data_IF_214220411969
#
_entry.id   IF_214220411969
#
_cell.length_a   1.000
_cell.length_b   1.000
_cell.length_c   1.000
_cell.angle_alpha   90.00
_cell.angle_beta   90.00
_cell.angle_gamma   90.00
#
_symmetry.space_group_name_H-M   'P 1'
#
loop_
_entity.id
_entity.type
_entity.pdbx_description
1 polymer ?
#
# COMPACT_ATOMS: atom_id res chain seq x y z
N UNK A 1 -29.24 -33.80 -1.80
CA UNK A 1 -28.03 -33.29 -2.06
C UNK A 1 -27.15 -32.38 -2.99
N UNK A 2 -28.02 -31.78 -3.77
CA UNK A 2 -28.01 -31.29 -5.30
C UNK A 2 -28.27 -29.87 -4.41
N UNK A 3 -29.26 -29.73 -3.34
CA UNK A 3 -29.71 -28.39 -3.13
C UNK A 3 -29.00 -27.59 -1.94
N UNK A 4 -28.32 -28.48 -1.38
CA UNK A 4 -27.06 -27.91 -0.27
C UNK A 4 -26.02 -27.38 -1.01
N UNK A 5 -25.36 -28.18 -1.80
CA UNK A 5 -24.16 -27.61 -3.03
C UNK A 5 -24.68 -26.22 -3.24
N UNK A 6 -25.92 -26.03 -4.39
CA UNK A 6 -26.30 -25.07 -4.52
C UNK A 6 -26.49 -23.33 -4.01
N UNK A 7 -27.07 -23.85 -2.80
CA UNK A 7 -27.19 -22.76 -1.45
C UNK A 7 -25.79 -22.51 -0.52
N UNK A 8 -24.86 -23.25 -0.62
CA UNK A 8 -23.19 -23.47 -0.03
C UNK A 8 -22.23 -22.30 -1.15
N UNK A 9 -22.67 -22.26 -2.17
CA UNK A 9 -22.43 -21.65 -3.35
C UNK A 9 -22.94 -20.18 -3.76
N UNK A 10 -23.99 -20.06 -3.49
CA UNK A 10 -24.58 -18.77 -3.45
C UNK A 10 -24.51 -17.95 -2.08
N UNK A 11 -24.51 -18.84 -1.12
CA UNK A 11 -24.02 -17.63 0.38
C UNK A 11 -22.36 -17.92 0.35
N UNK A 12 -21.72 -17.90 -0.79
CA UNK A 12 -20.12 -18.13 -0.39
C UNK A 12 -20.04 -16.65 -1.32
N UNK A 13 -20.40 -16.68 -2.28
CA UNK A 13 -20.61 -15.52 -3.49
C UNK A 13 -19.98 -14.16 -3.56
N UNK A 14 -20.80 -13.65 -2.24
CA UNK A 14 -20.39 -12.15 -2.02
C UNK A 14 -18.85 -11.89 -1.26
N UNK A 15 -18.83 -13.03 -0.03
CA UNK A 15 -17.44 -13.21 0.16
C UNK A 15 -16.38 -13.23 -0.64
N UNK A 16 -16.80 -14.08 -1.18
CA UNK A 16 -15.56 -13.94 -2.50
C UNK A 16 -15.33 -12.73 -3.20
N UNK A 17 -16.08 -11.73 -3.40
CA UNK A 17 -15.91 -10.63 -3.62
C UNK A 17 -15.49 -9.58 -3.29
N UNK A 18 -15.92 -9.68 -2.29
CA UNK A 18 -15.17 -8.66 -0.93
C UNK A 18 -14.02 -9.22 -0.79
N UNK A 19 -13.36 -10.79 -1.53
CA UNK A 19 -12.02 -10.73 -1.12
C UNK A 19 -11.11 -10.60 -2.19
N UNK A 20 -11.93 -9.95 -3.45
CA UNK A 20 -11.03 -9.41 -4.81
C UNK A 20 -10.56 -8.37 -4.26
N UNK A 21 -11.49 -7.65 -3.38
CA UNK A 21 -11.55 -6.31 -3.13
C UNK A 21 -9.42 -5.93 -2.16
N UNK A 22 -9.59 -6.80 -1.37
CA UNK A 22 -8.32 -6.97 -0.65
C UNK A 22 -8.76 -6.19 0.90
N UNK A 23 -9.59 -6.25 1.54
CA UNK A 23 -10.31 -5.46 2.54
C UNK A 23 -8.83 -4.86 3.44
N UNK A 24 -7.95 -5.67 3.72
CA UNK A 24 -7.31 -5.27 4.79
C UNK A 24 -6.18 -4.34 4.30
N UNK A 25 -5.96 -4.34 2.88
CA UNK A 25 -5.23 -3.76 2.22
C UNK A 25 -5.57 -2.08 2.19
N UNK A 26 -6.59 -2.52 1.47
CA UNK A 26 -7.92 -1.03 0.91
C UNK A 26 -7.79 -0.38 2.25
N UNK A 27 -8.55 -0.75 3.51
CA UNK A 27 -8.28 -0.23 4.62
C UNK A 27 -6.83 0.44 5.35
N UNK A 28 -5.75 -0.16 5.02
CA UNK A 28 -4.65 0.73 5.39
C UNK A 28 -4.29 2.18 4.24
N UNK A 29 -4.58 1.79 2.97
CA UNK A 29 -4.24 2.89 2.15
C UNK A 29 -5.14 3.94 2.32
N UNK A 30 -6.71 3.51 3.25
CA UNK A 30 -7.69 4.57 3.73
C UNK A 30 -6.99 5.52 4.61
N UNK A 31 -6.36 4.68 6.05
CA UNK A 31 -6.06 5.46 6.88
C UNK A 31 -5.13 6.23 6.61
N UNK A 32 -3.79 5.83 5.12
CA UNK A 32 -3.21 6.93 4.67
C UNK A 32 -3.60 8.12 3.94
N UNK A 33 -4.81 7.72 3.00
CA UNK A 33 -5.53 8.66 2.67
C UNK A 33 -6.84 9.80 3.17
N UNK A 34 -6.63 9.31 4.47
CA UNK A 34 -7.42 10.26 6.05
C UNK A 34 -6.34 11.21 6.03
N UNK A 35 -5.07 10.43 6.63
CA UNK A 35 -4.30 11.52 7.20
C UNK A 35 -3.97 12.34 6.01
N UNK A 36 -3.53 12.30 4.80
CA UNK A 36 -3.37 12.98 4.15
C UNK A 36 -4.34 14.05 3.76
N UNK A 37 -5.88 13.90 3.87
CA UNK A 37 -6.60 14.84 4.45
C UNK A 37 -6.95 15.59 5.70
N UNK A 38 -6.48 15.15 6.29
CA UNK A 38 -6.67 15.65 7.33
C UNK A 38 -5.45 16.69 7.87
N UNK A 39 -4.14 16.20 7.16
CA UNK A 39 -3.12 17.05 7.13
C UNK A 39 -2.95 18.32 6.40
N UNK A 40 -3.98 18.57 5.40
CA UNK A 40 -4.06 19.15 3.94
C UNK A 40 -5.30 20.91 5.01
N UNK A 41 -5.65 20.35 6.12
CA UNK A 41 -6.20 21.89 6.20
C UNK A 41 -6.74 21.43 7.68
N UNK A 42 -6.51 22.81 8.62
CA UNK A 42 -6.55 22.60 10.02
C UNK A 42 -7.73 23.59 10.25
N UNK A 43 -8.70 23.55 9.07
CA UNK A 43 -10.22 23.96 9.41
C UNK A 43 -11.16 23.00 9.52
N UNK A 44 -10.68 21.73 8.94
CA UNK A 44 -11.73 20.92 8.96
C UNK A 44 -11.75 20.11 7.09
N UNK A 45 -11.97 18.65 7.35
CA UNK A 45 -12.68 18.24 5.91
C UNK A 45 -13.80 18.52 5.81
N UNK A 46 -14.53 19.00 4.42
CA UNK A 46 -16.20 18.47 5.03
C UNK A 46 -16.48 17.13 4.80
N UNK A 47 -17.77 16.65 5.65
CA UNK A 47 -17.51 15.56 5.67
C UNK A 47 -17.87 14.34 4.30
N UNK A 48 -18.39 15.21 3.42
CA UNK A 48 -19.04 14.56 2.11
C UNK A 48 -17.75 14.24 1.38
N UNK A 49 -16.45 15.22 1.43
CA UNK A 49 -15.79 15.11 0.92
C UNK A 49 -14.83 13.87 1.57
N UNK A 50 -14.78 14.01 2.70
CA UNK A 50 -14.01 12.44 4.02
C UNK A 50 -14.76 11.04 3.56
N UNK A 51 -15.77 11.41 3.63
CA UNK A 51 -16.65 10.14 3.20
C UNK A 51 -17.13 9.80 1.86
N UNK A 52 -17.26 10.46 0.97
CA UNK A 52 -17.14 9.70 -0.57
C UNK A 52 -15.85 10.03 -1.42
N UNK A 53 -15.20 10.87 -0.85
CA UNK A 53 -13.44 11.04 -1.44
C UNK A 53 -13.35 9.52 -0.90
N UNK A 54 -12.93 9.34 0.21
CA UNK A 54 -12.53 8.07 0.84
C UNK A 54 -13.07 6.56 0.68
N UNK A 55 -14.70 6.76 0.42
CA UNK A 55 -15.05 5.59 -1.18
C UNK A 55 -15.00 5.60 -2.04
N UNK A 56 -14.92 6.37 -2.79
CA UNK A 56 -14.67 6.47 -3.68
C UNK A 56 -13.03 5.63 -4.36
N UNK A 57 -12.03 6.01 -3.60
CA UNK A 57 -10.62 6.09 -3.56
C UNK A 57 -10.48 3.65 -3.12
N UNK A 58 -11.14 3.97 -2.19
CA UNK A 58 -11.77 2.23 -2.07
C UNK A 58 -12.19 1.77 -3.06
N UNK A 59 -12.80 2.37 -3.62
CA UNK A 59 -13.39 1.34 -4.71
C UNK A 59 -12.73 1.48 -5.84
N UNK A 60 -12.17 2.39 -6.84
CA UNK A 60 -10.86 2.40 -7.19
C UNK A 60 -9.92 1.69 -7.12
N UNK A 61 -9.37 1.24 -5.67
CA UNK A 61 -8.14 0.48 -5.17
C UNK A 61 -8.89 -1.08 -5.09
N UNK A 62 -10.35 -1.53 -4.75
CA UNK A 62 -10.86 -2.88 -4.76
C UNK A 62 -10.72 -3.26 -6.20
N UNK A 63 -10.92 -1.82 -7.10
CA UNK A 63 -11.35 -2.18 -8.23
C UNK A 63 -9.96 -2.87 -8.72
N UNK A 64 -8.78 -2.19 -8.58
CA UNK A 64 -7.34 -2.56 -9.32
C UNK A 64 -6.78 -3.78 -8.19
N UNK A 65 -7.50 -3.90 -7.28
CA UNK A 65 -6.88 -5.29 -6.42
C UNK A 65 -7.75 -6.30 -6.97
N UNK A 66 -8.88 -6.60 -7.83
CA UNK A 66 -9.86 -7.61 -8.18
C UNK A 66 -8.87 -7.95 -9.71
N UNK A 67 -8.70 -7.06 -10.35
CA UNK A 67 -8.04 -6.60 -11.58
C UNK A 67 -6.64 -7.79 -11.11
N UNK A 68 -5.99 -7.41 -10.13
CA UNK A 68 -4.07 -8.12 -9.89
C UNK A 68 -4.86 -9.39 -9.78
N UNK A 69 -6.11 -9.89 -8.78
CA UNK A 69 -6.49 -11.37 -9.03
C UNK A 69 -6.65 -11.77 -10.33
N UNK A 70 -7.25 -11.22 -11.00
CA UNK A 70 -7.55 -11.97 -12.49
C UNK A 70 -5.99 -12.21 -12.87
N UNK A 71 -5.21 -11.14 -13.04
CA UNK A 71 -3.54 -11.36 -14.03
C UNK A 71 -2.87 -12.62 -13.07
N UNK A 72 -2.81 -12.01 -11.54
CA UNK A 72 -2.29 -13.26 -10.75
C UNK A 72 -2.50 -14.96 -10.25
N UNK A 73 -3.86 -15.39 -11.11
CA UNK A 73 -4.62 -16.30 -11.05
C UNK A 73 -4.12 -17.97 -11.33
N UNK A 74 -2.92 -17.98 -11.89
CA UNK A 74 -1.73 -18.74 -12.30
C UNK A 74 -0.88 -19.58 -11.22
N UNK A 75 -0.12 -17.85 -10.69
CA UNK A 75 0.65 -17.64 -9.74
C UNK A 75 0.23 -17.94 -8.37
N UNK A 76 -1.11 -17.54 -8.25
CA UNK A 76 -1.72 -17.35 -6.61
C UNK A 76 -1.98 -19.30 -6.32
N UNK A 77 -2.40 -19.69 -7.75
CA UNK A 77 -2.79 -21.32 -7.56
C UNK A 77 -1.17 -22.10 -6.85
N UNK A 78 -0.10 -21.69 -7.21
CA UNK A 78 1.17 -22.61 -6.80
C UNK A 78 1.67 -21.67 -5.53
N UNK A 79 1.38 -20.87 -4.73
CA UNK A 79 1.80 -20.34 -3.22
C UNK A 79 1.07 -21.07 -2.53
N UNK A 80 1.30 -21.25 -1.31
CA UNK A 80 1.04 -21.80 -0.21
C UNK A 80 -0.07 -20.65 0.49
N UNK A 81 0.33 -19.67 -0.09
CA UNK A 81 -0.66 -18.34 0.65
C UNK A 81 -1.94 -18.24 -0.11
N UNK A 82 -1.86 -18.47 -0.95
CA UNK A 82 -2.81 -17.76 -2.05
C UNK A 82 -3.56 -18.88 -3.01
N UNK A 83 -3.15 -20.14 -2.83
CA UNK A 83 -4.17 -20.94 -3.57
C UNK A 83 -5.66 -20.88 -3.26
N UNK A 84 -5.87 -20.67 -1.99
CA UNK A 84 -7.32 -20.87 -1.51
C UNK A 84 -8.02 -19.43 -2.25
N UNK A 85 -7.47 -18.70 -3.18
CA UNK A 85 -8.22 -17.48 -3.41
C UNK A 85 -9.31 -17.82 -4.27
N UNK A 86 -10.62 -16.98 -4.44
CA UNK A 86 -11.51 -17.23 -5.31
C UNK A 86 -11.53 -17.66 -6.84
N UNK A 87 -10.40 -16.78 -7.44
CA UNK A 87 -10.04 -16.97 -8.88
C UNK A 87 -9.13 -17.97 -9.23
N UNK A 88 -8.49 -18.53 -8.00
CA UNK A 88 -7.16 -19.86 -8.08
C UNK A 88 -8.19 -20.99 -7.82
N UNK A 89 -9.06 -21.10 -6.75
CA UNK A 89 -10.20 -22.17 -6.80
C UNK A 89 -11.09 -22.03 -8.05
N UNK A 90 -11.17 -21.12 -8.66
CA UNK A 90 -12.08 -21.25 -9.81
C UNK A 90 -13.67 -21.02 -9.22
N UNK A 91 -13.76 -20.35 -7.79
CA UNK A 91 -15.13 -19.96 -7.25
C UNK A 91 -15.59 -18.73 -8.05
N UNK A 92 -14.58 -17.88 -8.23
CA UNK A 92 -15.35 -16.47 -9.04
C UNK A 92 -14.47 -16.80 -10.36
N UNK A 93 -15.29 -16.45 -11.76
CA UNK A 93 -15.16 -16.34 -13.02
C UNK A 93 -13.43 -15.27 -13.18
N UNK A 94 -12.69 -14.77 -14.31
CA UNK A 94 -11.99 -14.03 -14.62
C UNK A 94 -13.23 -12.91 -15.32
N UNK A 95 -14.05 -13.60 -16.07
CA UNK A 95 -15.34 -12.55 -16.57
C UNK A 95 -15.43 -11.68 -15.65
N UNK A 96 -16.68 -12.16 -15.02
CA UNK A 96 -17.00 -11.93 -13.62
C UNK A 96 -16.00 -10.84 -13.03
N UNK A 97 -14.88 -11.72 -12.05
CA UNK A 97 -14.13 -10.74 -11.63
C UNK A 97 -14.05 -8.99 -12.85
N UNK A 98 -13.97 -9.09 -13.58
CA UNK A 98 -13.26 -7.96 -14.53
C UNK A 98 -14.81 -7.16 -14.90
N UNK A 99 -15.60 -7.61 -14.70
CA UNK A 99 -17.29 -7.10 -14.66
C UNK A 99 -17.00 -6.52 -13.31
N UNK A 100 -16.83 -6.90 -12.21
CA UNK A 100 -17.00 -6.52 -11.08
C UNK A 100 -15.86 -5.61 -10.61
N UNK A 101 -14.33 -5.81 -11.54
CA UNK A 101 -13.43 -4.40 -10.99
C UNK A 101 -13.73 -3.13 -12.09
N UNK A 102 -14.33 -3.70 -12.83
CA UNK A 102 -15.13 -2.27 -13.89
C UNK A 102 -15.89 -1.09 -12.90
N UNK A 103 -16.95 -2.38 -12.84
CA UNK A 103 -18.21 -1.51 -12.22
C UNK A 103 -17.49 -0.64 -10.64
N UNK A 104 -16.79 -1.03 -9.84
CA UNK A 104 -16.04 -0.46 -8.59
C UNK A 104 -15.47 0.51 -8.93
N UNK A 105 -14.52 0.45 -10.15
CA UNK A 105 -13.56 1.32 -10.51
C UNK A 105 -14.56 2.75 -11.39
N UNK A 106 -15.88 2.84 -11.84
CA UNK A 106 -16.73 3.02 -12.49
C UNK A 106 -17.48 3.70 -11.54
N UNK A 107 -17.72 3.35 -10.36
CA UNK A 107 -18.64 4.43 -9.23
C UNK A 107 -17.89 4.58 -8.44
N UNK A 108 -16.50 3.92 -8.08
CA UNK A 108 -15.25 4.90 -7.30
C UNK A 108 -14.81 6.77 -8.34
N UNK A 109 -14.78 6.54 -9.61
CA UNK A 109 -14.44 7.76 -10.13
C UNK A 109 -15.97 8.15 -10.37
N UNK A 110 -17.32 8.37 -10.11
CA UNK A 110 -18.39 9.01 -10.60
C UNK A 110 -18.23 9.67 -8.81
N UNK A 111 -18.18 9.01 -7.65
CA UNK A 111 -18.20 9.56 -6.66
C UNK A 111 -17.18 10.60 -6.49
N UNK A 112 -16.16 10.69 -7.09
CA UNK A 112 -14.92 10.99 -6.49
C UNK A 112 -15.03 12.64 -7.46
N UNK A 113 -15.54 12.37 -8.72
CA UNK A 113 -15.84 13.11 -9.84
C UNK A 113 -17.07 14.54 -9.24
N UNK A 114 -18.08 13.95 -8.65
CA UNK A 114 -19.49 14.30 -8.01
C UNK A 114 -18.71 15.11 -6.84
N UNK A 115 -18.29 14.26 -5.53
CA UNK A 115 -17.99 14.93 -4.79
C UNK A 115 -16.43 15.33 -3.97
N UNK A 116 -15.42 15.42 -4.82
CA UNK A 116 -14.69 15.89 -4.72
C UNK A 116 -13.87 17.14 -6.16
N UNK A 117 -13.23 16.12 -6.58
CA UNK A 117 -12.95 16.83 -7.94
C UNK A 117 -12.05 16.50 -8.57
N UNK A 118 -12.20 16.93 -10.10
CA UNK A 118 -11.31 16.34 -11.27
C UNK A 118 -9.50 15.84 -10.87
N UNK A 119 -8.76 16.70 -10.16
CA UNK A 119 -7.02 16.30 -9.77
C UNK A 119 -7.64 14.89 -9.34
N UNK A 120 -8.28 14.72 -8.46
CA UNK A 120 -8.40 13.45 -7.41
C UNK A 120 -8.38 12.52 -8.18
N UNK A 121 -9.61 12.89 -9.06
CA UNK A 121 -10.53 11.58 -9.87
C UNK A 121 -8.95 10.89 -10.94
N UNK A 122 -8.62 12.12 -11.47
CA UNK A 122 -7.55 11.34 -12.55
C UNK A 122 -6.64 10.58 -12.17
N UNK A 123 -5.97 11.81 -11.04
CA UNK A 123 -4.98 11.00 -10.25
C UNK A 123 -4.97 9.17 -9.30
N UNK A 124 -6.27 9.20 -9.25
CA UNK A 124 -6.94 7.97 -8.98
C UNK A 124 -6.67 6.90 -9.58
N UNK A 125 -7.42 7.59 -10.67
CA UNK A 125 -7.29 6.66 -12.15
C UNK A 125 -6.06 6.50 -13.06
N UNK A 126 -5.16 6.93 -12.42
CA UNK A 126 -3.76 6.96 -13.06
C UNK A 126 -2.90 5.92 -12.35
N UNK A 127 -3.15 5.76 -10.87
CA UNK A 127 -3.00 5.31 -9.70
C UNK A 127 -3.51 3.86 -9.89
N UNK A 128 -4.53 3.50 -10.66
CA UNK A 128 -5.79 2.54 -10.69
C UNK A 128 -4.98 1.62 -11.76
N UNK A 129 -4.73 2.38 -12.93
CA UNK A 129 -3.83 2.10 -14.31
C UNK A 129 -2.52 1.85 -14.02
N UNK A 130 -2.13 2.39 -13.13
CA UNK A 130 -0.33 1.82 -12.66
C UNK A 130 -0.62 0.91 -12.51
N UNK A 131 -0.73 0.73 -11.04
CA UNK A 131 -0.98 -0.41 -10.71
C UNK A 131 -1.69 -1.65 -11.06
N UNK A 132 -2.97 -1.72 -11.65
CA UNK A 132 -3.97 -3.10 -12.41
C UNK A 132 -3.10 -3.36 -13.51
N UNK A 133 -2.04 -2.05 -14.62
CA UNK A 133 -1.64 -2.83 -15.90
C UNK A 133 -0.34 -2.73 -16.29
N UNK A 134 0.51 -1.45 -15.87
CA UNK A 134 1.95 -1.35 -15.43
C UNK A 134 2.51 -2.12 -14.42
N UNK A 135 1.93 -2.26 -13.56
CA UNK A 135 2.90 -2.76 -12.03
C UNK A 135 2.89 -4.39 -12.32
N UNK A 136 0.93 -4.65 -12.44
CA UNK A 136 0.40 -6.20 -12.16
C UNK A 136 0.63 -6.86 -13.62
N UNK A 137 0.40 -5.99 -14.51
CA UNK A 137 0.37 -6.64 -16.11
C UNK A 137 2.14 -7.03 -16.72
N UNK A 138 3.02 -6.20 -16.37
CA UNK A 138 4.20 -5.86 -17.08
C UNK A 138 5.71 -6.52 -16.08
N UNK A 139 5.59 -5.09 -14.90
CA UNK A 139 6.80 -5.02 -13.85
C UNK A 139 6.59 -6.09 -13.06
N UNK A 140 5.70 -6.90 -12.44
CA UNK A 140 5.91 -7.80 -11.39
C UNK A 140 6.81 -9.11 -12.26
N UNK A 141 7.07 -9.08 -13.34
CA UNK A 141 7.45 -10.40 -13.98
C UNK A 141 8.66 -10.58 -14.14
N UNK A 142 8.71 -8.79 -15.16
CA UNK A 142 9.90 -8.12 -15.73
C UNK A 142 11.32 -7.79 -15.24
N UNK A 143 10.72 -7.56 -14.05
CA UNK A 143 12.27 -6.81 -12.93
C UNK A 143 12.07 -7.29 -11.64
N UNK A 144 13.76 -7.25 -10.68
CA UNK A 144 13.73 -7.63 -9.39
C UNK A 144 13.06 -6.29 -8.89
N UNK A 145 13.12 -5.38 -9.64
CA UNK A 145 13.10 -3.83 -8.97
C UNK A 145 11.32 -3.84 -9.14
N UNK A 146 10.61 -4.59 -9.15
CA UNK A 146 9.36 -4.79 -9.04
C UNK A 146 8.64 -4.47 -7.96
N UNK A 147 9.46 -4.53 -6.71
CA UNK A 147 8.41 -3.99 -5.52
C UNK A 147 9.22 -2.22 -5.35
N UNK A 148 9.77 -1.68 -5.71
CA UNK A 148 10.47 -0.52 -5.96
C UNK A 148 9.51 0.50 -6.53
N UNK A 149 9.50 0.15 -7.90
CA UNK A 149 8.28 1.01 -9.32
C UNK A 149 6.48 0.68 -8.87
N UNK A 150 6.53 -0.80 -8.37
CA UNK A 150 5.10 -1.01 -7.95
C UNK A 150 5.00 -0.22 -7.14
N UNK A 151 6.02 -0.42 -6.33
CA UNK A 151 5.70 0.54 -4.62
C UNK A 151 4.87 2.25 -4.57
N UNK A 152 4.95 3.08 -5.86
CA UNK A 152 4.10 4.13 -6.14
C UNK A 152 2.78 4.19 -5.99
N UNK A 153 2.15 3.04 -6.70
CA UNK A 153 0.46 2.98 -6.77
C UNK A 153 0.74 2.50 -5.27
N UNK A 154 1.24 1.96 -4.47
CA UNK A 154 0.71 1.47 -2.96
C UNK A 154 0.81 2.87 -2.70
N UNK A 155 1.96 3.74 -2.51
CA UNK A 155 2.04 5.19 -1.76
C UNK A 155 1.41 6.64 -2.31
N UNK A 156 0.66 6.32 -3.16
CA UNK A 156 -0.12 7.26 -3.53
C UNK A 156 -1.69 7.71 -2.56
N UNK A 157 -2.36 7.22 -1.96
CA UNK A 157 -3.36 7.16 -0.97
C UNK A 157 -3.03 8.76 -0.30
N UNK A 158 -2.03 9.12 0.34
CA UNK A 158 -2.29 10.33 1.20
C UNK A 158 -2.55 11.64 0.38
N UNK A 159 -1.54 11.35 -1.10
CA UNK A 159 -2.00 12.17 -2.06
C UNK A 159 -3.09 12.65 -2.55
N UNK A 160 -3.73 11.46 -2.62
CA UNK A 160 -5.54 11.60 -2.92
C UNK A 160 -5.98 12.07 -1.79
N UNK A 161 -6.25 11.52 -0.58
CA UNK A 161 -6.17 12.21 0.49
C UNK A 161 -6.14 13.93 0.27
N UNK A 162 -5.38 13.96 0.26
CA UNK A 162 -4.59 15.80 0.01
C UNK A 162 -5.34 16.65 -0.75
N UNK A 163 -5.37 16.22 -2.11
CA UNK A 163 -5.88 17.08 -3.69
C UNK A 163 -7.31 16.70 -2.87
N UNK A 164 -8.23 15.78 -3.19
CA UNK A 164 -9.71 15.61 -2.48
C UNK A 164 -9.97 16.34 -1.59
N UNK A 165 -9.36 17.08 -0.68
CA UNK A 165 -9.72 18.46 0.05
C UNK A 165 -9.57 19.56 -0.23
N UNK A 166 -8.12 19.46 -1.14
CA UNK A 166 -7.91 21.06 -1.71
C UNK A 166 -7.76 21.14 -2.94
N UNK A 167 -8.18 20.75 -3.52
CA UNK A 167 -7.53 20.39 -5.29
C UNK A 167 -6.50 20.57 -5.96
N UNK A 168 -5.63 20.84 -5.19
CA UNK A 168 -4.35 20.79 -5.19
C UNK A 168 -3.16 20.16 -5.04
N UNK A 169 -1.80 20.05 -5.72
CA UNK A 169 -0.63 19.26 -5.40
C UNK A 169 0.47 20.28 -5.15
N UNK A 170 0.98 20.19 -3.80
CA UNK A 170 2.24 20.11 -3.18
C UNK A 170 3.13 19.98 -2.71
N UNK A 171 4.29 19.94 -2.42
CA UNK A 171 5.32 19.70 -1.88
C UNK A 171 4.96 18.49 -0.66
N UNK A 172 4.25 18.76 0.18
CA UNK A 172 3.49 18.16 1.61
C UNK A 172 3.26 16.41 1.46
N UNK A 173 1.75 16.31 0.26
CA UNK A 173 1.72 15.64 0.27
C UNK A 173 2.77 14.77 -0.71
N UNK A 174 3.55 14.98 -1.36
CA UNK A 174 4.45 14.71 -1.87
C UNK A 174 5.52 13.91 -1.31
N UNK A 175 5.36 14.67 -0.36
CA UNK A 175 6.89 13.95 1.16
C UNK A 175 5.81 13.11 1.91
N UNK A 176 4.69 13.09 1.69
CA UNK A 176 4.23 11.64 2.26
C UNK A 176 3.62 10.38 1.23
N UNK A 177 3.78 10.60 0.25
CA UNK A 177 4.14 9.79 -0.78
C UNK A 177 5.64 9.13 -0.68
N UNK A 178 6.82 10.17 -0.91
CA UNK A 178 8.15 9.47 -0.80
C UNK A 178 8.56 8.36 0.26
N UNK A 179 7.76 9.09 1.57
CA UNK A 179 8.26 8.40 3.18
C UNK A 179 7.43 6.99 2.33
N UNK A 180 6.63 6.91 1.98
CA UNK A 180 5.99 5.12 1.96
C UNK A 180 6.58 4.78 0.36
N UNK A 181 6.47 5.58 -0.41
CA UNK A 181 7.77 5.17 -1.47
C UNK A 181 9.12 4.49 -0.61
N UNK A 182 9.84 5.41 -0.02
CA UNK A 182 11.27 4.64 0.40
C UNK A 182 11.22 3.52 1.75
N UNK A 183 9.58 3.59 2.20
CA UNK A 183 9.70 2.33 3.02
C UNK A 183 8.98 1.03 2.49
N UNK A 184 8.34 1.36 1.50
CA UNK A 184 8.13 -0.07 0.57
C UNK A 184 9.37 -1.27 0.05
N UNK A 185 10.29 -0.63 -0.34
CA UNK A 185 11.49 -1.65 -0.39
C UNK A 185 12.07 -2.37 0.98
N UNK A 186 12.37 -2.28 2.29
CA UNK A 186 12.33 -2.17 3.32
C UNK A 186 11.67 -3.37 3.76
N UNK A 187 10.59 -2.69 3.96
CA UNK A 187 9.27 -3.38 3.98
C UNK A 187 8.90 -4.70 3.46
N UNK A 188 8.98 -4.94 1.99
CA UNK A 188 8.84 -5.85 1.23
C UNK A 188 9.65 -6.88 1.07
N UNK A 189 11.21 -6.46 0.99
CA UNK A 189 12.50 -7.39 0.82
C UNK A 189 12.47 -7.91 2.55
N UNK A 190 12.17 -7.64 3.13
CA UNK A 190 12.78 -8.49 4.75
C UNK A 190 10.85 -9.72 4.39
N UNK A 191 9.97 -9.24 3.94
CA UNK A 191 8.87 -10.27 3.93
C UNK A 191 10.07 -11.20 2.86
N UNK A 192 10.18 -10.89 1.38
CA UNK A 192 10.45 -11.65 0.22
C UNK A 192 11.38 -12.63 0.82
N UNK A 193 12.92 -11.98 2.02
CA UNK A 193 13.73 -12.88 2.36
C UNK A 193 13.32 -14.10 3.27
N UNK A 194 11.96 -13.33 4.25
CA UNK A 194 11.40 -14.57 5.20
C UNK A 194 10.68 -15.68 3.87
N UNK A 195 10.14 -15.33 2.92
CA UNK A 195 9.44 -16.32 1.92
C UNK A 195 10.04 -16.52 0.51
N UNK A 196 11.24 -16.25 0.72
CA UNK A 196 12.17 -16.99 -0.55
C UNK A 196 11.69 -18.02 -1.43
N UNK A 197 11.35 -18.92 -0.99
CA UNK A 197 11.38 -20.71 -1.27
C UNK A 197 9.47 -20.24 -2.03
N UNK A 198 9.04 -20.15 -1.08
CA UNK A 198 7.62 -19.41 -1.91
C UNK A 198 7.64 -18.44 -3.49
N UNK A 199 8.61 -17.82 -3.21
CA UNK A 199 8.59 -16.79 -4.56
C UNK A 199 9.56 -17.35 -5.49
N UNK A 200 10.40 -18.23 -4.86
CA UNK A 200 11.24 -19.51 -5.86
C UNK A 200 10.24 -19.94 -6.82
N UNK A 201 9.84 -21.09 -5.98
CA UNK A 201 8.77 -22.16 -6.55
C UNK A 201 7.22 -21.84 -7.62
N UNK A 202 7.53 -19.82 -7.05
CA UNK A 202 5.75 -19.22 -8.04
C UNK A 202 6.78 -18.69 -9.16
N UNK A 203 8.51 -18.81 -9.62
CA UNK A 203 8.90 -18.26 -11.12
C UNK A 203 8.99 -16.37 -10.78
N UNK A 204 8.62 -15.91 -9.44
CA UNK A 204 9.08 -14.24 -8.88
C UNK A 204 10.07 -13.96 -9.31
N UNK A 205 10.86 -13.28 -9.88
CA UNK A 205 11.73 -12.69 -9.42
C UNK A 205 11.99 -11.84 -8.61
N UNK A 206 11.64 -12.00 -7.15
CA UNK A 206 12.08 -11.17 -5.87
C UNK A 206 13.49 -10.87 -6.09
N UNK A 207 14.41 -10.23 -5.39
CA UNK A 207 15.41 -9.37 -5.32
C UNK A 207 16.17 -10.18 -4.22
N UNK A 208 15.58 -11.23 -2.94
CA UNK A 208 16.29 -12.44 -2.67
C UNK A 208 16.59 -13.69 -3.89
N UNK A 209 15.16 -13.61 -4.39
CA UNK A 209 15.85 -14.64 -5.38
C UNK A 209 16.72 -14.76 -6.64
N UNK A 210 16.72 -13.95 -7.08
CA UNK A 210 17.87 -13.24 -8.27
C UNK A 210 19.14 -12.98 -7.76
N UNK A 211 19.32 -12.10 -6.92
CA UNK A 211 20.71 -11.57 -6.29
C UNK A 211 21.24 -12.01 -4.89
N UNK A 212 20.40 -13.37 -4.65
CA UNK A 212 20.82 -13.70 -3.26
C UNK A 212 20.18 -12.80 -2.07
N UNK A 213 20.55 -13.30 -0.67
CA UNK A 213 20.30 -12.49 0.45
C UNK A 213 20.73 -11.37 1.09
N UNK A 214 22.30 -12.13 0.84
CA UNK A 214 23.28 -10.60 1.56
C UNK A 214 23.05 -9.79 0.23
N UNK A 215 22.83 -9.59 -0.84
CA UNK A 215 22.20 -8.28 -2.09
C UNK A 215 21.47 -7.62 -1.41
N UNK A 216 20.06 -8.56 -0.79
CA UNK A 216 19.05 -8.36 -0.36
C UNK A 216 19.15 -7.00 1.06
N UNK A 217 19.61 -7.72 2.00
CA UNK A 217 19.81 -7.22 3.27
C UNK A 217 20.87 -5.77 2.94
N UNK A 218 21.39 -5.93 2.06
CA UNK A 218 22.73 -4.51 2.06
C UNK A 218 21.50 -3.40 1.33
N UNK A 219 20.70 -3.78 0.48
CA UNK A 219 19.76 -3.05 -0.09
C UNK A 219 18.52 -2.07 0.78
N UNK A 220 18.38 -3.25 1.78
CA UNK A 220 17.32 -3.01 2.90
C UNK A 220 17.87 -2.10 3.90
N UNK A 221 19.21 -2.15 4.18
CA UNK A 221 19.57 -1.04 4.92
C UNK A 221 19.92 0.12 4.34
N UNK A 222 20.19 0.46 3.07
CA UNK A 222 20.53 1.43 2.04
C UNK A 222 18.97 1.82 1.93
N UNK A 223 18.07 1.33 2.03
CA UNK A 223 16.60 2.28 1.77
C UNK A 223 16.47 3.02 3.36
N UNK A 224 16.40 1.48 4.47
CA UNK A 224 15.96 2.14 5.97
C UNK A 224 16.63 3.62 5.88
N UNK A 225 18.52 3.61 5.77
CA UNK A 225 19.01 5.01 6.05
C UNK A 225 17.99 5.99 5.00
N UNK A 226 18.04 5.78 3.77
CA UNK A 226 16.79 7.10 2.92
C UNK A 226 15.89 7.11 3.65
N UNK A 227 15.12 6.39 3.82
CA UNK A 227 14.02 6.29 4.68
C UNK A 227 13.89 6.91 6.20
N UNK A 228 15.04 6.87 6.75
CA UNK A 228 14.97 8.08 7.98
C UNK A 228 15.57 9.20 7.23
N UNK A 229 15.97 9.55 6.22
CA UNK A 229 16.55 10.51 5.82
C UNK A 229 15.66 11.62 5.35
N UNK A 230 14.36 10.65 4.51
CA UNK A 230 12.96 11.47 4.07
C UNK A 230 12.10 11.49 4.83
N UNK A 231 12.19 10.93 6.19
CA UNK A 231 11.36 11.25 6.59
C UNK A 231 11.76 12.29 7.92
N UNK A 232 12.89 12.99 7.72
CA UNK A 232 13.23 14.20 8.54
C UNK A 232 12.40 15.49 7.43
N UNK A 233 12.46 14.98 6.47
CA UNK A 233 11.83 16.11 5.40
C UNK A 233 10.27 17.29 5.58
N UNK A 234 9.73 16.44 6.63
CA UNK A 234 8.52 17.52 7.05
C UNK A 234 8.77 18.56 7.78
N UNK A 235 9.99 17.93 8.45
CA UNK A 235 10.37 18.63 10.10
C UNK A 235 10.88 19.83 8.64
N UNK A 236 11.62 19.42 7.83
CA UNK A 236 12.78 20.91 7.33
C UNK A 236 12.21 21.90 6.38
N UNK A 237 10.38 21.49 6.20
CA UNK A 237 10.01 22.36 5.24
C UNK A 237 8.76 23.06 6.33
N UNK A 238 8.74 23.01 7.41
CA UNK A 238 8.14 23.33 8.46
C UNK A 238 6.54 22.48 8.12
N UNK A 239 6.49 21.80 7.72
CA UNK A 239 5.43 21.01 7.60
C UNK A 239 4.69 20.40 8.99
N UNK A 240 5.95 20.17 9.85
CA UNK A 240 5.70 19.57 11.20
C UNK A 240 6.83 19.73 11.81
N UNK A 241 6.74 19.86 13.40
CA UNK A 241 7.56 20.57 14.86
C UNK A 241 8.29 19.83 15.03
N UNK A 242 8.86 19.83 16.64
CA UNK A 242 9.53 19.17 17.54
C UNK A 242 9.40 17.39 17.53
N UNK A 243 7.92 17.81 17.60
CA UNK A 243 7.38 16.50 18.53
C UNK A 243 7.31 15.30 17.32
N UNK A 244 7.35 15.85 15.72
CA UNK A 244 7.20 14.94 15.03
C UNK A 244 8.73 14.67 14.96
N UNK A 245 9.67 15.45 14.87
CA UNK A 245 11.06 15.37 14.80
C UNK A 245 11.43 14.11 15.59
N UNK A 246 11.44 14.61 17.09
CA UNK A 246 11.91 13.82 17.76
C UNK A 246 11.12 12.11 17.83
N UNK A 247 9.82 11.58 17.14
CA UNK A 247 9.08 10.91 16.64
C UNK A 247 9.49 9.81 15.54
N UNK A 248 10.41 10.90 14.52
CA UNK A 248 10.84 10.33 13.65
C UNK A 248 12.01 9.93 13.63
N UNK A 249 13.01 10.49 14.24
CA UNK A 249 13.91 10.09 14.84
C UNK A 249 14.53 8.40 15.88
N UNK A 250 13.19 8.16 16.55
CA UNK A 250 13.51 7.90 17.84
C UNK A 250 12.91 6.05 16.73
N UNK A 251 12.04 6.51 15.72
CA UNK A 251 11.16 5.44 15.25
C UNK A 251 12.17 4.73 13.88
N UNK A 252 12.86 5.70 13.41
CA UNK A 252 13.99 5.31 12.58
C UNK A 252 14.93 4.65 13.14
N UNK A 253 15.51 5.42 14.10
CA UNK A 253 16.99 4.34 14.44
C UNK A 253 16.69 3.07 15.11
N UNK A 254 15.27 3.14 16.13
CA UNK A 254 14.83 1.88 15.66
C UNK A 254 14.62 0.28 14.45
N UNK A 255 14.67 1.21 13.33
CA UNK A 255 13.66 0.55 12.48
C UNK A 255 15.26 0.13 11.61
N UNK A 256 16.37 1.58 11.62
CA UNK A 256 17.64 1.24 11.55
C UNK A 256 18.87 0.11 12.02
N UNK A 257 18.45 0.03 13.76
CA UNK A 257 18.78 -1.07 14.57
C UNK A 257 17.95 -2.45 13.61
N UNK A 258 17.24 -2.20 13.12
CA UNK A 258 16.57 -3.84 13.08
C UNK A 258 17.47 -4.15 11.74
N UNK A 259 17.35 -3.16 10.72
CA UNK A 259 18.41 -3.92 9.07
C UNK A 259 19.53 -3.95 9.83
N UNK A 260 20.15 -3.21 10.92
CA UNK A 260 21.46 -4.06 10.70
C UNK A 260 21.52 -5.24 11.67
N UNK A 261 20.66 -5.71 12.56
CA UNK A 261 20.07 -6.81 12.99
C UNK A 261 20.13 -8.02 11.87
N UNK A 262 19.68 -7.40 10.95
CA UNK A 262 19.10 -8.33 9.53
C UNK A 262 20.15 -8.57 9.03
N UNK A 263 21.35 -7.28 8.37
CA UNK A 263 22.35 -7.53 7.83
C UNK A 263 23.39 -8.23 8.63
N UNK A 264 23.17 -8.53 9.85
CA UNK A 264 24.67 -9.49 10.75
C UNK A 264 24.30 -10.76 10.50
N UNK A 265 22.88 -11.02 10.29
CA UNK A 265 22.33 -12.44 10.73
C UNK A 265 22.40 -12.74 12.34
N UNK A 266 22.33 -11.38 13.13
CA UNK A 266 22.66 -11.88 14.37
C UNK A 266 21.23 -12.36 15.22
N UNK A 267 20.11 -12.55 14.80
CA UNK A 267 19.14 -13.22 14.80
C UNK A 267 18.33 -13.73 14.45
N UNK A 268 18.28 -15.25 14.62
CA UNK A 268 16.88 -16.01 14.23
C UNK A 268 15.35 -15.18 13.71
N UNK A 269 15.01 -15.01 12.65
CA UNK A 269 13.40 -14.56 12.51
C UNK A 269 13.75 -12.98 12.41
N UNK A 270 15.15 -12.24 12.21
CA UNK A 270 15.33 -11.01 11.83
C UNK A 270 14.46 -10.34 10.68
N UNK A 271 14.49 -11.18 9.93
CA UNK A 271 13.76 -10.68 8.47
C UNK A 271 11.97 -10.67 8.73
N UNK A 272 11.31 -11.12 9.72
CA UNK A 272 10.12 -11.41 10.01
C UNK A 272 9.85 -10.10 11.50
N UNK A 273 11.12 -10.22 11.62
CA UNK A 273 10.93 -9.11 12.38
C UNK A 273 10.75 -7.49 12.14
N UNK A 274 11.64 -7.30 11.36
CA UNK A 274 12.08 -6.06 10.68
C UNK A 274 10.64 -5.75 9.92
N UNK A 275 10.21 -6.75 8.91
CA UNK A 275 8.97 -6.91 8.50
C UNK A 275 7.90 -6.17 9.32
N UNK A 276 7.81 -7.10 9.93
CA UNK A 276 6.55 -6.29 11.50
C UNK A 276 6.77 -5.06 11.93
N UNK A 277 8.21 -4.60 12.48
CA UNK A 277 8.23 -3.33 12.92
C UNK A 277 8.14 -2.34 11.68
N UNK A 278 8.35 -2.13 10.77
CA UNK A 278 8.25 -1.87 9.33
C UNK A 278 6.97 -1.03 9.49
N UNK A 279 5.93 -2.10 10.01
CA UNK A 279 4.23 -1.59 9.79
C UNK A 279 3.95 -0.64 11.15
N UNK A 280 4.35 -0.63 12.33
CA UNK A 280 4.74 0.06 13.67
C UNK A 280 4.67 0.85 12.97
N UNK A 281 6.54 1.28 12.65
CA UNK A 281 7.03 2.31 12.09
C UNK A 281 5.97 3.41 11.53
N UNK A 282 5.59 3.06 10.21
CA UNK A 282 4.55 3.58 9.05
C UNK A 282 3.37 4.19 10.06
N UNK A 283 2.91 3.11 10.76
CA UNK A 283 1.34 3.77 11.32
C UNK A 283 1.64 4.75 12.55
N UNK A 284 2.52 4.40 13.42
CA UNK A 284 2.61 4.93 14.04
C UNK A 284 3.71 6.70 13.85
N UNK A 285 4.72 6.79 12.80
CA UNK A 285 5.35 8.10 11.79
C UNK A 285 3.70 9.02 11.68
N UNK A 286 2.53 8.12 10.94
CA UNK A 286 1.60 9.32 9.82
C UNK A 286 0.81 9.84 11.58
N UNK A 287 1.06 8.71 12.62
CA UNK A 287 -0.12 9.24 13.88
C UNK A 287 0.75 10.59 14.90
N UNK A 288 2.30 10.68 14.29
CA UNK A 288 2.96 11.53 14.89
C UNK A 288 3.00 12.90 13.96
N UNK A 289 2.31 12.80 13.15
CA UNK A 289 2.19 13.73 11.81
C UNK A 289 1.46 14.42 12.34
N UNK A 290 -0.48 13.77 12.40
CA UNK A 290 -1.59 13.89 13.09
C UNK A 290 -1.25 14.67 14.29
N UNK A 291 -0.59 14.30 15.56
CA UNK A 291 -0.85 14.93 16.61
C UNK A 291 0.09 15.92 16.57
N UNK A 292 1.31 16.08 15.89
CA UNK A 292 2.09 17.22 15.71
C UNK A 292 1.44 18.43 15.02
N UNK A 293 0.58 18.11 14.01
CA UNK A 293 -0.20 19.40 13.46
C UNK A 293 -1.43 19.69 13.90
N UNK A 294 -1.86 18.55 14.62
CA UNK A 294 -3.10 19.59 15.97
C UNK A 294 -2.67 19.61 16.96
N UNK A 295 -2.01 18.93 17.82
CA UNK A 295 -1.07 19.93 18.90
C UNK A 295 -0.13 20.53 18.66
N UNK A 296 0.31 21.02 17.60
CA UNK A 296 1.77 22.04 17.47
C UNK A 296 0.54 23.73 17.89
N UNK A 297 0.79 23.38 19.36
CA UNK A 297 1.51 24.95 20.28
C UNK A 297 2.37 25.58 18.91
N UNK A 298 2.34 26.70 18.80
CA UNK A 298 2.81 27.57 18.24
C UNK A 298 4.29 28.22 19.33
N UNK A 299 5.32 27.33 18.76
CA UNK A 299 6.28 27.37 19.41
C UNK A 299 7.44 28.20 18.50
#
# INVERSE_FOLDING_TARGET
MASLIGERAAQALWRDYLELTKPKVVVLMLITSLVGMFLATRAGVPWTVLVFGNLGIALCAGGAAAVNHVVDRRIDAVMARTHKRPLAEGRVSPAAALTFALVLALLGQTLLLTFTNQLTAWLTLASLLGYAVVYTGFLKRATPQNIVIGGLAGAAPPLLGWTAATDHVSAEPLLLVLIIFAWTPPHFWALAIHRKEEYAKADIPMLPVTHGEHYTKVHILLYTFALLAVSLLPYVIHMSGMLYLICALGLGARFLQWAVVLYRGSRPHAAISTFKYSIYYLFLLFIALLVDHYLLLNL
#
